data_IF_673270126241
#
_entry.id   IF_673270126241
#
_cell.length_a   1.000
_cell.length_b   1.000
_cell.length_c   1.000
_cell.angle_alpha   90.00
_cell.angle_beta   90.00
_cell.angle_gamma   90.00
#
_symmetry.space_group_name_H-M   'P 1'
#
loop_
_entity.id
_entity.type
_entity.pdbx_description
1 polymer ?
#
# COMPACT_ATOMS: atom_id res chain seq x y z
N UNK A 1 9.35 -16.89 20.34
CA UNK A 1 10.26 -15.65 19.93
C UNK A 1 9.68 -15.06 18.10
N UNK A 2 9.22 -14.29 18.24
CA UNK A 2 8.74 -13.54 16.47
C UNK A 2 10.28 -13.32 16.33
N UNK A 3 10.32 -14.02 14.85
CA UNK A 3 11.34 -14.02 13.75
C UNK A 3 11.81 -12.52 13.38
N UNK A 4 12.39 -12.03 13.19
CA UNK A 4 12.42 -10.81 12.69
C UNK A 4 13.67 -10.37 11.80
N UNK A 5 13.24 -9.50 10.96
CA UNK A 5 14.59 -9.33 9.69
C UNK A 5 14.55 -7.84 9.53
N UNK A 6 15.62 -7.71 8.57
CA UNK A 6 16.03 -6.08 8.27
C UNK A 6 15.91 -6.25 6.57
N UNK A 7 14.99 -5.14 6.20
CA UNK A 7 14.57 -5.28 4.77
C UNK A 7 15.55 -4.19 4.54
N UNK A 8 16.34 -4.34 3.44
CA UNK A 8 17.12 -3.31 2.34
C UNK A 8 16.56 -2.94 1.41
N UNK A 9 15.90 -1.68 1.43
CA UNK A 9 14.68 -1.23 0.26
C UNK A 9 15.30 0.02 -0.43
N UNK A 10 14.85 0.56 -1.90
CA UNK A 10 15.36 1.09 -2.20
C UNK A 10 16.75 0.91 -3.65
N UNK A 11 16.31 -0.18 -4.08
CA UNK A 11 17.74 -0.59 -4.71
C UNK A 11 17.46 0.55 -5.93
N UNK A 12 18.44 0.91 -5.81
CA UNK A 12 18.53 1.70 -7.64
C UNK A 12 18.44 0.80 -8.70
N UNK A 13 17.91 0.36 -9.84
CA UNK A 13 18.24 -0.39 -11.02
C UNK A 13 19.44 -0.18 -12.16
N UNK A 14 20.54 1.01 -11.64
CA UNK A 14 21.71 1.61 -12.33
C UNK A 14 23.02 1.03 -11.34
N UNK A 15 23.63 -0.28 -11.79
CA UNK A 15 24.66 -0.58 -11.34
C UNK A 15 26.07 0.75 -10.69
N UNK A 16 25.80 1.47 -11.96
CA UNK A 16 26.70 3.04 -11.00
C UNK A 16 26.52 3.65 -9.67
N UNK A 17 24.90 4.12 -10.03
CA UNK A 17 24.44 4.43 -8.44
C UNK A 17 24.52 3.48 -7.58
N UNK A 18 24.57 2.10 -7.45
CA UNK A 18 24.79 1.15 -6.55
C UNK A 18 25.50 1.11 -5.62
N UNK A 19 26.96 1.76 -5.98
CA UNK A 19 28.35 1.94 -5.36
C UNK A 19 28.38 2.68 -4.22
N UNK A 20 27.39 4.11 -4.40
CA UNK A 20 27.41 5.11 -3.74
C UNK A 20 26.52 4.67 -2.21
N UNK A 21 25.62 3.70 -2.50
CA UNK A 21 24.96 3.45 -1.36
C UNK A 21 23.28 3.97 -1.59
N UNK A 22 23.54 5.11 -2.17
CA UNK A 22 22.25 6.78 -2.29
C UNK A 22 21.21 5.74 -2.77
N UNK A 23 19.75 6.45 -1.81
CA UNK A 23 18.77 5.65 -1.44
C UNK A 23 18.51 4.31 -0.96
N UNK A 24 19.52 3.86 -0.30
CA UNK A 24 19.51 2.47 0.05
C UNK A 24 18.87 2.75 1.15
N UNK A 25 17.58 2.43 2.42
CA UNK A 25 17.28 2.52 3.10
C UNK A 25 17.30 1.03 3.97
N UNK A 26 17.49 0.38 5.01
CA UNK A 26 17.42 -0.54 6.24
C UNK A 26 16.33 -0.38 6.79
N UNK A 27 15.43 -0.65 6.98
CA UNK A 27 13.79 -1.10 8.02
C UNK A 27 14.03 -2.30 8.90
N UNK A 28 14.66 -1.98 10.17
CA UNK A 28 14.72 -2.54 11.03
C UNK A 28 14.11 -3.56 11.80
N UNK A 29 14.24 -4.85 11.80
CA UNK A 29 13.06 -5.28 12.99
C UNK A 29 11.73 -5.63 12.65
N UNK A 30 11.57 -6.08 11.26
CA UNK A 30 10.28 -6.33 10.41
C UNK A 30 9.79 -7.77 11.01
N UNK A 31 8.63 -7.90 11.30
CA UNK A 31 8.31 -9.50 11.78
C UNK A 31 7.84 -10.39 10.72
N UNK A 32 8.85 -11.71 10.59
CA UNK A 32 8.58 -12.56 9.12
C UNK A 32 7.44 -13.15 9.11
N UNK A 33 6.65 -13.34 10.35
CA UNK A 33 5.24 -13.54 10.56
C UNK A 33 4.17 -12.64 10.97
N UNK A 34 2.71 -13.04 11.63
CA UNK A 34 2.16 -12.22 12.13
C UNK A 34 1.56 -11.12 11.57
N UNK A 35 1.70 -10.53 10.11
CA UNK A 35 0.64 -9.45 9.59
C UNK A 35 -0.50 -10.15 9.27
N UNK A 36 -1.51 -9.15 9.75
CA UNK A 36 -2.91 -9.17 9.16
C UNK A 36 -3.83 -8.31 8.23
N UNK A 37 -4.35 -8.68 7.75
CA UNK A 37 -5.39 -7.42 6.76
C UNK A 37 -5.74 -5.80 7.56
N UNK A 38 -5.35 -5.26 7.24
CA UNK A 38 -5.94 -3.83 7.93
C UNK A 38 -7.56 -3.86 7.23
N UNK A 39 -8.55 -4.12 8.46
CA UNK A 39 -9.60 -4.17 8.30
C UNK A 39 -9.92 -2.39 7.39
N UNK A 40 -11.15 -2.64 6.12
CA UNK A 40 -11.15 -1.51 5.57
C UNK A 40 -13.01 -1.68 5.32
N UNK A 41 -13.69 -0.70 5.79
CA UNK A 41 -14.91 -0.53 5.61
C UNK A 41 -15.76 -1.30 4.83
N UNK A 42 -16.68 -2.59 4.48
CA UNK A 42 -17.09 -3.12 3.68
C UNK A 42 -17.68 -2.18 2.46
N UNK A 43 -18.47 -1.30 3.06
CA UNK A 43 -19.50 -0.49 1.78
C UNK A 43 -18.34 0.25 1.34
N UNK A 44 -16.97 0.44 1.54
CA UNK A 44 -16.23 0.95 0.51
C UNK A 44 -15.80 0.30 -0.42
N UNK A 45 -15.35 -1.60 0.22
CA UNK A 45 -14.96 -2.35 -0.90
C UNK A 45 -16.18 -2.78 -1.76
N UNK A 46 -17.36 -2.98 -1.72
CA UNK A 46 -18.60 -3.50 -2.43
C UNK A 46 -18.67 -2.38 -3.43
N UNK A 47 -18.32 -0.85 -3.22
CA UNK A 47 -18.64 0.15 -4.18
C UNK A 47 -17.29 0.26 -5.27
N UNK A 48 -16.17 -0.53 -5.13
CA UNK A 48 -15.00 -0.14 -5.94
C UNK A 48 -14.72 -1.28 -6.90
N UNK A 49 -15.32 -2.50 -6.85
CA UNK A 49 -15.05 -3.70 -7.38
C UNK A 49 -15.47 -3.60 -8.77
N UNK A 50 -16.37 -2.36 -9.25
CA UNK A 50 -17.46 -2.34 -10.77
C UNK A 50 -16.58 -2.49 -11.52
N UNK A 51 -15.27 -2.55 -11.76
CA UNK A 51 -14.82 -2.40 -12.74
C UNK A 51 -14.34 -4.41 -13.18
N UNK A 52 -15.11 -5.19 -14.08
CA UNK A 52 -15.40 -6.70 -14.18
C UNK A 52 -14.31 -7.07 -15.28
N UNK A 53 -13.36 -5.89 -15.76
CA UNK A 53 -12.43 -6.23 -16.60
C UNK A 53 -10.92 -7.02 -15.43
N UNK A 54 -10.95 -8.31 -15.60
CA UNK A 54 -9.98 -9.05 -14.84
C UNK A 54 -8.46 -8.64 -15.24
N UNK A 55 -8.41 -8.16 -16.78
CA UNK A 55 -6.90 -7.98 -17.40
C UNK A 55 -6.51 -7.04 -17.17
N UNK A 56 -7.36 -5.83 -16.43
CA UNK A 56 -6.64 -4.26 -16.05
C UNK A 56 -6.02 -4.80 -14.50
N UNK A 57 -6.83 -5.44 -13.90
CA UNK A 57 -6.29 -5.62 -12.60
C UNK A 57 -4.99 -6.07 -12.68
N UNK A 58 -5.42 -8.07 -13.66
CA UNK A 58 -3.65 -8.81 -14.08
C UNK A 58 -2.74 -8.23 -14.26
N UNK A 59 -2.77 -6.74 -14.70
CA UNK A 59 -1.97 -5.76 -14.89
C UNK A 59 -0.62 -5.53 -13.98
N UNK A 60 -1.30 -5.47 -12.90
CA UNK A 60 -0.65 -4.93 -11.74
C UNK A 60 0.22 -5.86 -10.95
N UNK A 61 0.23 -6.77 -11.56
CA UNK A 61 1.19 -7.72 -11.08
C UNK A 61 2.65 -7.24 -11.89
N UNK A 62 2.35 -6.55 -12.79
CA UNK A 62 3.86 -5.99 -13.00
C UNK A 62 4.51 -4.58 -12.91
N UNK A 63 3.44 -4.08 -11.68
CA UNK A 63 4.17 -3.01 -11.42
C UNK A 63 5.05 -2.74 -10.28
N UNK A 64 6.15 -2.88 -10.27
CA UNK A 64 7.00 -3.01 -8.98
C UNK A 64 6.77 -1.75 -7.96
N UNK A 65 7.15 -1.75 -6.89
CA UNK A 65 6.89 -0.52 -5.58
C UNK A 65 8.25 -0.63 -5.75
N UNK A 66 9.05 0.75 -4.97
CA UNK A 66 9.74 0.92 -4.24
C UNK A 66 10.35 -0.42 -3.36
N UNK A 67 10.04 -0.91 -2.37
CA UNK A 67 10.26 -2.02 -1.62
C UNK A 67 10.70 -3.26 -2.61
N UNK A 68 9.89 -3.67 -3.75
CA UNK A 68 9.98 -4.78 -4.30
C UNK A 68 9.67 -5.96 -3.37
N UNK A 69 10.63 -6.75 -3.98
CA UNK A 69 10.14 -8.50 -3.47
C UNK A 69 9.63 -8.25 -2.21
N UNK A 70 10.37 -7.75 -1.17
CA UNK A 70 10.17 -7.90 0.23
C UNK A 70 8.57 -7.05 0.97
N UNK A 71 8.29 -6.11 -0.01
CA UNK A 71 6.42 -6.04 0.52
C UNK A 71 5.75 -7.34 -0.42
N UNK A 72 6.41 -7.86 -1.39
CA UNK A 72 5.51 -9.21 -1.90
C UNK A 72 5.09 -9.78 -0.55
N UNK A 73 6.10 -10.39 -0.28
CA UNK A 73 6.29 -11.84 0.86
C UNK A 73 5.25 -11.12 2.27
N UNK A 74 5.31 -9.42 2.50
CA UNK A 74 4.40 -9.24 3.66
C UNK A 74 2.93 -9.31 3.24
N UNK A 75 2.27 -9.02 2.12
CA UNK A 75 1.17 -9.20 0.98
C UNK A 75 0.76 -10.62 0.80
N UNK A 76 1.51 -11.17 1.06
CA UNK A 76 1.29 -12.84 1.00
C UNK A 76 1.06 -13.42 1.84
N UNK A 77 2.00 -12.84 3.30
CA UNK A 77 1.97 -13.40 4.53
C UNK A 77 0.77 -12.85 5.77
N UNK A 78 0.06 -11.69 5.09
CA UNK A 78 -0.93 -10.90 5.60
C UNK A 78 -2.33 -11.27 4.94
N UNK A 79 -2.15 -12.26 3.72
CA UNK A 79 -3.41 -12.66 3.26
C UNK A 79 -4.38 -11.69 2.98
N UNK A 80 -3.81 -10.26 2.46
CA UNK A 80 -4.30 -8.86 2.57
C UNK A 80 -5.60 -9.56 0.85
N UNK A 81 -6.76 -9.18 0.94
CA UNK A 81 -7.69 -8.71 0.05
C UNK A 81 -7.42 -7.29 -1.16
N UNK A 82 -7.27 -7.39 -2.40
CA UNK A 82 -6.41 -6.00 -2.48
C UNK A 82 -7.70 -5.14 -2.79
N UNK A 83 -7.73 -3.77 -2.45
CA UNK A 83 -8.21 -3.03 -2.62
C UNK A 83 -8.44 -2.19 -3.40
N UNK A 84 -8.89 -2.11 -4.91
CA UNK A 84 -9.33 -2.36 -6.20
C UNK A 84 -10.46 -0.98 -5.88
N UNK A 85 -9.88 0.35 -6.73
CA UNK A 85 -10.63 1.81 -6.55
C UNK A 85 -10.36 1.85 -8.21
N UNK A 86 -11.03 2.12 -9.36
CA UNK A 86 -11.45 2.74 -10.47
C UNK A 86 -12.45 4.17 -10.56
N UNK A 87 -11.88 4.73 -11.32
CA UNK A 87 -13.11 6.06 -12.07
C UNK A 87 -13.38 5.97 -12.95
N UNK A 88 -15.01 5.76 -12.99
CA UNK A 88 -15.35 5.90 -14.46
C UNK A 88 -15.78 6.99 -15.16
N UNK A 89 -15.62 8.51 -14.00
CA UNK A 89 -15.45 10.00 -14.69
C UNK A 89 -14.64 10.70 -13.88
N UNK A 90 -14.81 11.49 -13.02
CA UNK A 90 -14.14 12.10 -12.20
C UNK A 90 -14.55 11.45 -10.92
N UNK A 91 -14.00 11.23 -10.04
CA UNK A 91 -14.29 10.21 -8.86
C UNK A 91 -13.49 10.59 -7.94
N UNK A 92 -13.80 10.76 -5.99
CA UNK A 92 -13.49 11.31 -4.85
C UNK A 92 -13.51 10.04 -4.10
N UNK A 93 -13.12 9.28 -3.46
CA UNK A 93 -12.83 8.69 -2.62
C UNK A 93 -12.38 8.57 -1.04
N UNK A 94 -12.62 8.02 -0.11
CA UNK A 94 -12.34 8.25 1.28
C UNK A 94 -12.00 6.79 1.41
N UNK A 95 -10.45 6.16 1.95
CA UNK A 95 -10.17 5.00 2.75
C UNK A 95 -10.36 4.97 3.86
N UNK A 96 -10.68 4.63 5.20
CA UNK A 96 -10.33 4.81 6.44
C UNK A 96 -9.08 3.25 7.05
N UNK A 97 -8.41 3.39 7.26
CA UNK A 97 -7.81 2.13 7.52
C UNK A 97 -7.61 2.13 9.37
N UNK A 98 -8.11 1.13 9.97
CA UNK A 98 -8.45 1.61 11.52
C UNK A 98 -7.01 0.39 11.60
N UNK A 99 -5.97 0.95 12.34
CA UNK A 99 -4.77 -0.05 13.03
C UNK A 99 -5.34 -0.24 14.67
N UNK A 100 -5.05 -1.77 14.67
CA UNK A 100 -4.92 -2.05 15.80
C UNK A 100 -3.96 -2.03 17.16
N UNK A 101 -3.79 -2.17 18.04
CA UNK A 101 -2.72 -2.03 19.32
C UNK A 101 -2.49 -3.35 18.77
N UNK A 102 -1.04 -3.56 19.38
CA UNK A 102 -0.55 -4.68 19.12
C UNK A 102 -0.32 -5.42 18.02
N UNK A 103 -1.02 -4.95 16.91
CA UNK A 103 -1.03 -5.62 15.12
C UNK A 103 0.13 -4.99 14.49
N UNK A 104 0.77 -5.97 13.15
CA UNK A 104 1.18 -5.86 12.14
C UNK A 104 0.73 -5.83 11.24
N UNK A 105 -0.20 -4.73 10.62
CA UNK A 105 -1.29 -4.83 9.76
C UNK A 105 -0.77 -4.06 8.21
N UNK A 106 -0.92 -5.26 7.77
CA UNK A 106 -1.10 -4.85 5.37
C UNK A 106 -2.17 -4.51 4.82
N UNK A 107 -1.81 -3.43 4.16
CA UNK A 107 -3.17 -3.05 3.06
C UNK A 107 -2.54 -3.01 1.82
N UNK A 108 -3.42 -3.64 0.81
CA UNK A 108 -2.92 -3.64 -0.91
C UNK A 108 -3.89 -2.44 -1.26
N UNK A 109 -2.83 -1.76 -2.10
CA UNK A 109 -4.53 -1.02 -2.83
C UNK A 109 -3.70 -0.58 -4.50
N UNK A 110 -4.56 -1.17 -5.18
CA UNK A 110 -4.59 -0.53 -6.48
C UNK A 110 -5.30 -0.49 -7.57
N UNK A 111 -5.35 0.93 -7.45
CA UNK A 111 -5.67 2.41 -8.07
C UNK A 111 -5.68 2.45 -9.88
N UNK A 112 -6.78 2.85 -10.64
CA UNK A 112 -7.14 2.85 -11.84
C UNK A 112 -7.92 4.12 -12.46
N UNK A 113 -7.21 4.66 -13.79
CA UNK A 113 -8.00 5.42 -13.98
C UNK A 113 -7.78 5.13 -15.37
N UNK A 114 -9.26 4.99 -16.23
CA UNK A 114 -9.33 4.91 -17.75
C UNK A 114 -9.24 6.04 -18.19
N UNK A 115 -8.82 5.86 -19.53
CA UNK A 115 -8.37 7.81 -20.39
C UNK A 115 -9.28 8.41 -20.17
N UNK A 116 -8.74 10.22 -20.04
CA UNK A 116 -9.33 10.84 -19.62
C UNK A 116 -10.32 11.22 -18.63
N UNK A 117 -10.25 9.97 -17.62
CA UNK A 117 -10.74 10.21 -16.52
C UNK A 117 -9.93 10.51 -14.84
N UNK A 118 -10.54 11.25 -14.06
CA UNK A 118 -9.49 11.75 -13.05
C UNK A 118 -10.21 11.22 -11.43
N UNK A 119 -9.28 10.44 -10.99
CA UNK A 119 -9.58 9.34 -9.13
C UNK A 119 -8.64 10.40 -8.06
N UNK A 120 -8.91 10.72 -7.44
CA UNK A 120 -9.27 11.39 -6.18
C UNK A 120 -9.15 10.01 -5.19
N UNK A 121 -8.10 10.24 -4.45
CA UNK A 121 -7.75 8.92 -3.22
C UNK A 121 -7.95 9.59 -2.04
N UNK A 122 -8.24 10.11 -0.73
CA UNK A 122 -8.01 10.41 0.34
C UNK A 122 -7.58 8.88 1.07
N UNK A 123 -6.66 8.41 1.61
CA UNK A 123 -6.43 7.58 2.43
C UNK A 123 -5.75 8.07 3.95
N UNK A 124 -6.65 7.70 5.47
CA UNK A 124 -6.42 7.99 6.42
C UNK A 124 -6.07 6.65 7.12
N UNK A 125 -4.78 6.69 7.78
CA UNK A 125 -3.94 5.34 8.77
C UNK A 125 -4.40 6.17 9.63
N UNK A 126 -4.99 5.72 10.77
CA UNK A 126 -5.40 5.79 11.97
C UNK A 126 -5.49 4.68 13.22
N UNK A 127 -5.03 5.02 14.33
CA UNK A 127 -5.33 4.27 15.52
C UNK A 127 -5.67 4.85 16.69
N UNK A 128 -5.85 4.36 17.93
CA UNK A 128 -5.80 4.71 19.02
C UNK A 128 -4.65 5.74 19.67
N UNK A 129 -4.94 6.59 20.15
CA UNK A 129 -3.50 7.40 20.74
C UNK A 129 -2.19 6.98 21.12
N UNK A 130 -2.67 5.72 22.18
CA UNK A 130 -1.51 5.18 22.98
C UNK A 130 -1.23 3.87 22.30
N UNK A 131 -1.80 3.44 21.15
CA UNK A 131 -1.73 1.87 20.52
C UNK A 131 -0.38 2.18 19.66
N UNK A 132 0.51 0.98 19.72
CA UNK A 132 1.39 0.37 18.70
C UNK A 132 1.52 -0.44 17.94
N UNK A 133 2.31 -0.32 17.26
CA UNK A 133 2.26 -1.51 15.80
C UNK A 133 3.23 -1.58 14.58
N UNK A 134 2.81 -2.05 13.74
CA UNK A 134 3.22 -1.52 12.43
C UNK A 134 2.16 -1.40 11.49
N UNK A 135 2.17 -0.43 10.83
CA UNK A 135 0.86 -0.01 9.72
C UNK A 135 1.78 -0.15 8.54
N UNK A 136 2.14 -1.01 7.30
CA UNK A 136 2.26 -1.41 5.73
C UNK A 136 1.19 -1.01 5.02
N UNK A 137 1.45 0.12 3.75
CA UNK A 137 0.55 0.00 2.71
C UNK A 137 1.00 -0.25 1.35
N UNK A 138 0.77 -0.71 0.72
CA UNK A 138 1.33 -0.50 -0.35
C UNK A 138 0.06 0.04 -1.44
N UNK A 139 0.74 1.25 -2.59
CA UNK A 139 -0.10 1.74 -3.21
C UNK A 139 0.28 1.22 -4.75
N UNK A 140 -0.10 1.04 -5.37
CA UNK A 140 -0.03 0.38 -7.22
C UNK A 140 -0.81 1.70 -7.62
N UNK A 141 -0.69 2.10 -8.59
CA UNK A 141 -1.39 3.23 -9.44
C UNK A 141 -1.04 2.94 -11.27
N UNK A 142 -1.93 3.17 -11.70
CA UNK A 142 -2.16 2.70 -13.29
C UNK A 142 -2.53 3.89 -14.02
N UNK A 143 -2.58 4.82 -14.54
CA UNK A 143 -3.76 5.93 -15.18
C UNK A 143 -3.26 5.44 -16.91
N UNK A 144 -4.60 5.88 -17.80
CA UNK A 144 -4.33 5.60 -19.17
C UNK A 144 -3.87 6.89 -19.62
N UNK A 145 -3.99 7.22 -21.07
CA UNK A 145 -3.73 8.64 -21.55
C UNK A 145 -5.26 9.48 -21.29
N UNK A 146 -4.20 10.76 -20.74
CA UNK A 146 -5.40 12.04 -20.55
C UNK A 146 -5.74 11.56 -19.13
N UNK A 147 -5.58 10.47 -18.30
CA UNK A 147 -6.05 10.51 -16.97
C UNK A 147 -5.04 11.07 -16.05
N UNK A 148 -5.86 10.99 -14.61
CA UNK A 148 -5.18 11.78 -13.69
C UNK A 148 -5.65 10.79 -12.23
N UNK A 149 -4.85 10.44 -11.64
CA UNK A 149 -4.81 9.92 -10.39
C UNK A 149 -4.30 10.67 -9.30
N UNK A 150 -4.82 11.31 -8.27
CA UNK A 150 -4.26 12.31 -7.17
C UNK A 150 -4.12 10.97 -5.91
N UNK A 151 -3.23 11.09 -5.03
CA UNK A 151 -3.62 10.18 -3.81
C UNK A 151 -2.89 11.62 -2.92
N UNK A 152 -3.97 11.14 -2.21
CA UNK A 152 -3.69 12.26 -0.56
C UNK A 152 -3.57 10.97 0.08
N UNK A 153 -2.56 11.23 1.44
CA UNK A 153 -2.06 10.20 2.56
C UNK A 153 -2.40 11.10 3.65
N UNK A 154 -2.74 10.30 4.66
CA UNK A 154 -2.69 11.22 6.06
C UNK A 154 -2.51 10.00 7.11
N UNK A 155 -1.61 10.37 7.86
CA UNK A 155 -0.76 9.52 8.88
C UNK A 155 -1.34 10.11 10.15
N UNK A 156 -2.14 9.63 10.46
CA UNK A 156 -3.19 9.80 11.91
C UNK A 156 -2.58 8.70 13.04
N UNK A 157 -1.57 7.84 12.67
CA UNK A 157 -1.00 6.78 13.62
C UNK A 157 -0.76 7.60 14.73
N UNK A 158 -0.69 6.62 16.04
CA UNK A 158 0.28 7.09 16.98
C UNK A 158 1.63 7.16 17.28
N UNK A 159 2.43 7.78 17.87
CA UNK A 159 3.79 7.83 17.92
C UNK A 159 4.90 6.38 18.12
N UNK A 160 3.81 5.82 18.76
CA UNK A 160 4.43 4.27 18.71
C UNK A 160 4.09 3.20 17.53
N UNK A 161 3.52 3.93 16.50
CA UNK A 161 3.37 2.70 15.34
C UNK A 161 4.57 3.39 14.20
N UNK A 162 4.86 1.73 13.81
CA UNK A 162 5.67 2.19 12.29
C UNK A 162 5.13 2.63 11.42
N UNK A 163 5.29 2.88 10.27
CA UNK A 163 4.92 3.30 9.26
C UNK A 163 5.47 2.73 8.18
N UNK A 164 5.00 2.09 7.40
CA UNK A 164 5.70 1.45 6.04
C UNK A 164 5.02 1.95 5.14
N UNK A 165 5.56 2.76 4.10
CA UNK A 165 4.06 3.16 2.54
C UNK A 165 5.48 3.68 1.37
N UNK A 166 4.86 2.28 0.52
CA UNK A 166 5.15 1.87 -0.46
C UNK A 166 4.10 2.09 -1.67
N UNK A 167 5.05 2.98 -2.33
CA UNK A 167 3.88 3.38 -3.56
C UNK A 167 5.01 3.34 -5.24
#
# INVERSE_FOLDING_TARGET
MVDNKDLTVNFLPSPTWNRLGVNRAKIRNIPVDGWNSIPVQKEIIEKYTNISDSKIWDSFANIQTGMGEEIDEISKISQSEKIRISADKTKSEKLFFNCKNGENAFADVELYAPENTQLTVFMAMQSAWNANGICAVRTKFKAEKGAKIRLVQLNLLSQNFRFINDV
#
